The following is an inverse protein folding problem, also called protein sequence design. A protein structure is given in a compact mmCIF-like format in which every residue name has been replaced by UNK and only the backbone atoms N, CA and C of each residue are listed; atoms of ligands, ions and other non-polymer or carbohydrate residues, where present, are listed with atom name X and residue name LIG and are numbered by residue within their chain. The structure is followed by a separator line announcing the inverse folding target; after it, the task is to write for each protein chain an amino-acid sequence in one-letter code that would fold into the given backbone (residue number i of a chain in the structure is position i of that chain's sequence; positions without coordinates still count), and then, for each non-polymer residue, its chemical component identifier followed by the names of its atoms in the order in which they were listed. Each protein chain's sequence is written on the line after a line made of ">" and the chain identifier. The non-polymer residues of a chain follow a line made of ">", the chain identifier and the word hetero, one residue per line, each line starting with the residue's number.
data_IF_622392066826
#
_entry.id   IF_622392066826
#
_cell.length_a   1.000
_cell.length_b   1.000
_cell.length_c   1.000
_cell.angle_alpha   90.00
_cell.angle_beta   90.00
_cell.angle_gamma   90.00
#
_symmetry.space_group_name_H-M   'P 1'
#
loop_
_entity.id
_entity.type
_entity.pdbx_description
1 polymer ?
#
# COMPACT_ATOMS: atom_id res chain seq x y z
N UNK A 1 -18.36 -17.15 11.10
CA UNK A 1 -19.21 -15.63 10.42
C UNK A 1 -18.66 -14.09 10.68
N UNK A 2 -18.70 -14.17 12.21
CA UNK A 2 -17.70 -12.58 12.99
C UNK A 2 -16.16 -12.27 12.32
N UNK A 3 -15.36 -13.21 11.85
CA UNK A 3 -14.35 -13.01 11.48
C UNK A 3 -14.00 -12.72 10.05
N UNK A 4 -15.10 -13.18 9.49
CA UNK A 4 -15.35 -12.62 7.40
C UNK A 4 -15.64 -11.25 7.58
N UNK A 5 -16.63 -10.74 8.72
CA UNK A 5 -17.28 -9.35 8.72
C UNK A 5 -16.10 -8.52 9.03
N UNK A 6 -15.55 -8.78 10.24
CA UNK A 6 -14.96 -8.16 10.74
C UNK A 6 -13.25 -8.26 9.46
N UNK A 7 -13.30 -9.26 8.96
CA UNK A 7 -11.79 -9.06 7.87
C UNK A 7 -12.56 -8.26 7.21
N UNK A 8 -13.49 -7.93 6.39
CA UNK A 8 -14.20 -6.96 5.42
C UNK A 8 -14.24 -5.85 6.42
N UNK A 9 -14.42 -5.44 7.46
CA UNK A 9 -14.49 -4.12 8.13
C UNK A 9 -13.08 -3.85 8.37
N UNK A 10 -12.10 -4.34 8.59
CA UNK A 10 -10.95 -4.10 8.54
C UNK A 10 -10.11 -3.76 7.29
N UNK A 11 -10.59 -3.98 5.85
CA UNK A 11 -10.02 -3.91 4.71
C UNK A 11 -10.31 -1.84 4.43
N UNK A 12 -12.17 -1.66 4.85
CA UNK A 12 -12.71 -1.04 4.53
C UNK A 12 -12.02 0.16 5.30
N UNK A 13 -11.77 0.08 6.56
CA UNK A 13 -11.01 1.10 7.82
C UNK A 13 -9.88 0.81 7.97
N UNK A 14 -8.85 0.17 6.98
CA UNK A 14 -7.58 0.79 6.61
C UNK A 14 -7.38 1.66 6.41
N UNK A 15 -5.24 1.68 6.95
CA UNK A 15 -5.22 3.05 6.81
C UNK A 15 -5.06 3.35 5.13
N UNK A 16 -4.86 2.06 4.19
CA UNK A 16 -4.77 2.05 2.88
C UNK A 16 -5.98 2.45 1.98
N UNK A 17 -7.59 2.57 2.36
CA UNK A 17 -8.11 3.15 2.10
C UNK A 17 -8.54 4.12 2.76
N UNK A 18 -8.37 5.11 4.06
CA UNK A 18 -9.03 5.94 5.06
C UNK A 18 -7.42 6.95 4.34
N UNK A 19 -6.36 7.05 3.80
CA UNK A 19 -5.02 7.91 3.71
C UNK A 19 -5.69 8.40 2.29
N UNK A 20 -5.58 7.42 1.36
CA UNK A 20 -5.88 7.90 -0.09
C UNK A 20 -7.11 8.79 -0.22
N UNK A 21 -8.44 8.33 0.60
CA UNK A 21 -9.31 9.21 0.64
C UNK A 21 -9.71 10.94 1.32
N UNK A 22 -8.43 10.50 2.58
CA UNK A 22 -8.33 11.85 3.23
C UNK A 22 -7.63 12.98 2.43
N UNK A 23 -6.52 12.34 1.48
CA UNK A 23 -5.64 13.18 1.10
C UNK A 23 -6.46 13.69 -0.18
N UNK A 24 -7.21 12.30 -1.49
CA UNK A 24 -7.85 12.96 -2.60
C UNK A 24 -8.79 14.34 -2.24
N UNK A 25 -9.54 13.96 -1.01
CA UNK A 25 -10.53 15.29 -0.68
C UNK A 25 -9.90 16.34 0.07
N UNK A 26 -8.30 15.95 0.59
CA UNK A 26 -8.11 17.23 0.85
C UNK A 26 -7.09 18.12 0.05
N UNK A 27 -6.73 17.03 -1.14
CA UNK A 27 -5.99 18.12 -2.68
C UNK A 27 -7.64 19.04 -3.32
N UNK A 28 -8.89 18.44 -3.32
CA UNK A 28 -9.25 18.67 -3.61
C UNK A 28 -10.05 20.23 -3.21
N UNK A 29 -9.86 20.36 -1.59
CA UNK A 29 -10.81 21.52 -1.34
C UNK A 29 -9.70 22.25 -1.18
N UNK A 30 -8.46 21.91 -1.31
CA UNK A 30 -7.18 22.86 -0.93
C UNK A 30 -6.38 23.44 -2.02
N UNK A 31 -6.40 22.85 -3.06
CA UNK A 31 -5.92 22.73 -4.41
C UNK A 31 -6.34 21.93 -5.75
N UNK A 32 -7.53 22.28 -6.15
CA UNK A 32 -8.40 21.91 -6.70
C UNK A 32 -7.77 21.50 -8.35
N UNK A 33 -6.70 22.15 -8.72
CA UNK A 33 -5.45 22.06 -9.71
C UNK A 33 -4.43 21.12 -9.59
N UNK A 34 -3.90 20.57 -8.22
CA UNK A 34 -3.02 19.87 -8.44
C UNK A 34 -2.44 18.32 -8.67
N UNK A 35 -4.43 17.65 -9.25
CA UNK A 35 -4.55 16.37 -9.50
C UNK A 35 -3.92 16.88 -10.86
N UNK A 36 -4.58 18.10 -11.79
CA UNK A 36 -4.38 18.68 -13.47
C UNK A 36 -2.70 18.70 -13.29
N UNK A 37 -1.93 19.19 -12.20
CA UNK A 37 -0.88 19.23 -12.39
C UNK A 37 -0.03 18.59 -12.42
N UNK A 38 -0.14 17.43 -11.71
CA UNK A 38 0.52 16.16 -11.97
C UNK A 38 0.66 15.29 -12.78
N UNK A 39 -0.71 15.02 -13.25
CA UNK A 39 -1.22 14.83 -14.50
C UNK A 39 -0.89 15.23 -15.47
N UNK A 40 -0.01 16.11 -15.93
CA UNK A 40 0.31 17.27 -17.09
C UNK A 40 1.59 17.03 -16.97
N UNK A 41 2.40 17.03 -15.18
CA UNK A 41 3.88 16.44 -15.31
C UNK A 41 4.23 15.41 -15.41
N UNK A 42 2.96 14.35 -15.09
CA UNK A 42 3.62 12.95 -15.92
C UNK A 42 3.17 12.83 -17.30
N UNK A 43 2.10 13.37 -18.26
CA UNK A 43 1.89 13.11 -19.51
C UNK A 43 3.02 13.75 -20.45
N UNK A 44 3.85 15.54 -19.68
CA UNK A 44 4.25 15.82 -20.31
C UNK A 44 6.09 15.38 -20.61
N UNK A 45 6.03 14.79 -19.41
CA UNK A 45 7.86 14.15 -18.94
C UNK A 45 8.00 12.71 -19.54
N UNK A 46 8.46 12.40 -20.11
CA UNK A 46 8.97 11.11 -20.89
C UNK A 46 9.49 10.69 -19.31
N UNK A 47 10.67 11.19 -18.96
CA UNK A 47 11.15 10.69 -18.08
C UNK A 47 10.46 10.05 -16.14
N UNK A 48 9.88 11.39 -16.50
CA UNK A 48 9.23 11.55 -15.08
C UNK A 48 7.61 10.20 -15.52
N UNK A 49 7.49 10.04 -16.44
CA UNK A 49 6.36 8.83 -16.90
C UNK A 49 6.98 7.51 -16.57
N UNK A 50 8.35 7.20 -17.05
CA UNK A 50 8.94 6.26 -16.93
C UNK A 50 9.39 6.02 -15.09
N UNK A 51 9.69 6.48 -14.41
CA UNK A 51 9.86 6.72 -13.01
C UNK A 51 8.98 6.63 -12.22
N UNK A 52 7.74 7.05 -11.89
CA UNK A 52 7.11 7.64 -11.34
C UNK A 52 5.87 6.66 -10.85
N UNK A 53 5.56 5.85 -12.14
CA UNK A 53 4.17 4.85 -12.40
C UNK A 53 5.63 3.37 -11.39
N UNK A 54 6.89 2.96 -11.89
CA UNK A 54 7.99 2.65 -11.48
C UNK A 54 7.75 2.01 -9.79
N UNK A 55 7.86 3.52 -9.48
CA UNK A 55 8.40 3.65 -8.20
C UNK A 55 7.09 3.56 -7.34
N UNK A 56 5.86 3.12 -7.66
CA UNK A 56 4.66 2.87 -6.59
C UNK A 56 5.00 1.35 -6.65
N UNK A 57 4.99 0.33 -8.11
CA UNK A 57 5.61 -0.74 -7.96
C UNK A 57 6.84 -0.93 -7.03
N UNK A 58 7.80 -0.62 -7.03
CA UNK A 58 9.01 -0.87 -6.17
C UNK A 58 8.41 -0.59 -5.13
N UNK A 59 7.59 0.38 -4.03
CA UNK A 59 7.68 0.19 -2.73
C UNK A 59 6.55 -0.48 -2.89
N UNK A 60 5.90 -1.12 -3.67
CA UNK A 60 4.71 -2.22 -3.26
C UNK A 60 5.60 -3.60 -2.76
N UNK A 61 6.82 -3.53 -4.11
CA UNK A 61 7.72 -4.86 -4.01
C UNK A 61 7.81 -4.83 -2.61
N UNK A 62 8.48 -3.50 -2.29
CA UNK A 62 9.85 -3.93 -0.57
C UNK A 62 8.73 -4.05 0.38
N UNK A 63 7.13 -3.46 0.14
CA UNK A 63 6.01 -3.55 0.90
C UNK A 63 5.90 -5.32 1.23
N UNK A 64 6.14 -5.86 -0.18
CA UNK A 64 5.57 -7.40 -0.44
C UNK A 64 6.91 -8.29 0.36
N UNK A 65 8.18 -7.69 0.50
CA UNK A 65 9.18 -8.46 0.73
C UNK A 65 8.49 -8.19 2.97
N UNK A 66 8.07 -7.41 3.41
CA UNK A 66 7.77 -7.74 4.68
C UNK A 66 6.68 -8.89 4.98
N UNK A 67 6.11 -9.11 4.53
CA UNK A 67 4.92 -10.18 4.06
C UNK A 67 5.96 -11.68 4.58
N UNK A 68 6.68 -11.72 3.99
CA UNK A 68 7.35 -13.14 4.39
C UNK A 68 8.21 -13.04 5.97
N UNK A 69 9.10 -11.42 5.63
CA UNK A 69 9.58 -11.31 7.10
C UNK A 69 8.47 -11.19 8.31
N UNK A 70 7.68 -10.78 7.98
CA UNK A 70 6.71 -11.14 9.37
C UNK A 70 5.89 -12.93 10.00
N UNK A 71 6.22 -13.43 8.60
CA UNK A 71 5.62 -14.76 8.71
C UNK A 71 6.82 -15.13 9.06
N UNK A 72 8.14 -14.82 8.82
CA UNK A 72 9.55 -15.31 10.11
C UNK A 72 10.56 -14.45 10.15
N UNK A 73 9.88 -14.19 11.27
CA UNK A 73 10.89 -12.67 12.01
C UNK A 73 12.21 -13.03 12.59
N UNK A 74 12.41 -13.86 12.89
CA UNK A 74 13.84 -15.15 13.32
C UNK A 74 14.75 -15.72 12.37
N UNK A 75 15.42 -15.50 11.50
CA UNK A 75 15.99 -16.13 11.15
C UNK A 75 17.25 -17.42 11.65
N UNK A 76 17.35 -17.43 12.51
CA UNK A 76 18.08 -17.73 14.03
C UNK A 76 17.62 -19.36 14.69
N UNK A 77 15.87 -19.06 14.82
CA UNK A 77 15.06 -19.30 15.91
C UNK A 77 14.42 -19.85 15.89
N UNK A 78 13.62 -20.52 16.35
CA UNK A 78 12.27 -21.46 16.41
C UNK A 78 10.94 -20.36 16.73
N UNK A 79 10.07 -19.82 15.53
CA UNK A 79 9.37 -19.57 15.35
C UNK A 79 8.06 -19.78 16.10
N UNK A 80 8.22 -20.94 16.64
CA UNK A 80 7.14 -21.92 17.96
C UNK A 80 6.35 -20.77 18.55
N UNK A 81 7.06 -19.73 19.39
CA UNK A 81 6.58 -19.05 20.07
C UNK A 81 5.28 -17.72 19.04
N UNK A 82 5.53 -17.30 18.07
CA UNK A 82 4.76 -16.47 16.98
C UNK A 82 3.86 -17.50 16.85
N UNK A 83 3.64 -18.64 16.47
CA UNK A 83 2.74 -19.51 16.16
C UNK A 83 1.36 -19.80 17.40
N UNK A 84 1.80 -19.93 18.58
CA UNK A 84 1.24 -19.81 20.01
C UNK A 84 1.03 -18.25 20.43
N UNK A 85 0.89 -17.42 19.56
CA UNK A 85 0.70 -16.32 20.10
C UNK A 85 -1.02 -15.76 19.89
N UNK A 86 -1.40 -15.67 20.89
CA UNK A 86 -3.31 -15.29 20.72
C UNK A 86 -3.71 -14.80 19.66
N UNK A 87 -3.22 -13.63 19.22
CA UNK A 87 -3.35 -12.51 18.21
C UNK A 87 -2.99 -13.22 16.88
N UNK A 88 -1.57 -13.97 16.56
CA UNK A 88 -1.55 -14.72 15.52
C UNK A 88 -2.31 -14.63 14.35
N UNK A 89 -3.31 -15.30 14.63
CA UNK A 89 -4.32 -14.72 13.25
C UNK A 89 -4.81 -13.23 13.18
N UNK A 90 -4.55 -12.28 13.45
CA UNK A 90 -5.10 -11.08 13.68
C UNK A 90 -3.54 -10.47 12.21
N UNK A 91 -2.75 -11.03 12.63
CA UNK A 91 -0.99 -10.76 11.99
C UNK A 91 -1.58 -11.32 10.97
N UNK A 92 -2.01 -12.35 10.41
CA UNK A 92 -2.10 -13.02 9.47
C UNK A 92 -3.57 -12.53 8.82
N UNK A 93 -4.03 -12.23 9.16
CA UNK A 93 -5.43 -11.50 8.37
C UNK A 93 -4.80 -9.95 7.87
N UNK A 94 -4.11 -9.52 8.44
CA UNK A 94 -3.33 -7.76 8.14
C UNK A 94 -2.44 -8.34 7.21
N UNK A 95 -1.58 -9.23 6.72
CA UNK A 95 -0.86 -10.16 5.67
C UNK A 95 -1.76 -9.97 4.64
N UNK A 96 -2.63 -10.64 4.74
CA UNK A 96 -3.52 -10.76 3.42
C UNK A 96 -4.39 -9.52 2.97
N UNK A 97 -4.77 -8.66 3.87
CA UNK A 97 -4.97 -7.66 3.47
C UNK A 97 -3.82 -6.54 2.75
N UNK A 98 -3.10 -6.75 2.97
CA UNK A 98 -1.53 -5.72 2.72
C UNK A 98 -1.21 -6.36 1.10
N UNK A 99 -1.12 -7.71 1.89
CA UNK A 99 -1.04 -8.39 -0.13
C UNK A 99 -2.26 -7.91 -1.34
N UNK A 100 -3.27 -8.00 -0.73
CA UNK A 100 -4.50 -7.32 -1.61
C UNK A 100 -3.89 -6.02 -1.94
N UNK A 101 -3.76 -4.64 -1.37
CA UNK A 101 -3.56 -3.58 -1.57
C UNK A 101 -2.22 -3.36 -2.30
N UNK A 102 -1.52 -4.19 -2.37
CA UNK A 102 -0.48 -4.41 -2.93
C UNK A 102 -0.38 -4.90 -4.24
N UNK A 103 -1.39 -5.98 -4.78
CA UNK A 103 -1.61 -6.55 -5.71
C UNK A 103 -2.21 -5.02 -6.59
N UNK A 104 -3.68 -4.08 -5.81
CA UNK A 104 -4.25 -3.18 -6.51
C UNK A 104 -3.34 -2.11 -6.79
N UNK A 105 -2.35 -1.13 -6.07
CA UNK A 105 -0.60 -0.65 -5.96
C UNK A 105 -0.44 -0.92 -7.29
N UNK A 106 -0.04 -2.29 -7.39
CA UNK A 106 1.21 -2.76 -8.85
C UNK A 106 0.03 -2.58 -9.93
N UNK A 107 -1.58 -3.12 -10.02
CA UNK A 107 -2.47 -2.68 -10.95
C UNK A 107 -2.67 -1.52 -11.19
N UNK A 108 -2.57 -0.52 -10.53
CA UNK A 108 -2.78 1.01 -10.46
C UNK A 108 -0.94 1.86 -11.38
N UNK A 109 -0.34 1.08 -11.06
CA UNK A 109 1.50 1.07 -11.33
C UNK A 109 1.80 0.85 -13.11
N UNK A 110 1.43 -0.27 -13.44
CA UNK A 110 0.99 -1.08 -14.45
C UNK A 110 0.19 -0.27 -15.88
N UNK A 111 -1.16 0.04 -14.73
CA UNK A 111 -2.41 0.75 -15.44
C UNK A 111 -1.95 1.92 -16.26
N UNK A 112 -1.37 2.79 -15.44
CA UNK A 112 -0.42 4.06 -15.58
C UNK A 112 0.32 3.53 -16.77
N UNK A 113 0.78 3.02 -16.62
CA UNK A 113 2.78 2.82 -17.53
C UNK A 113 1.89 2.33 -19.26
N UNK A 114 0.84 1.19 -19.24
CA UNK A 114 0.37 0.50 -20.38
C UNK A 114 -0.54 2.05 -21.11
N UNK A 115 -1.55 2.69 -20.16
CA UNK A 115 -2.38 3.53 -20.71
C UNK A 115 -2.17 4.84 -21.10
N UNK A 116 -0.91 4.88 -21.24
CA UNK A 116 -0.80 6.90 -21.02
C UNK A 116 -1.63 7.93 -21.77
N UNK A 117 -1.62 7.41 -22.95
CA UNK A 117 -2.20 7.92 -24.09
C UNK A 117 -3.78 8.50 -23.89
N UNK A 118 -4.18 7.37 -23.08
CA UNK A 118 -5.59 6.93 -23.15
C UNK A 118 -6.65 7.30 -22.02
N UNK A 119 -5.73 8.12 -20.80
CA UNK A 119 -6.42 9.17 -19.60
C UNK A 119 -6.34 10.21 -20.00
N UNK A 120 -6.81 11.05 -18.90
CA UNK A 120 -7.22 12.68 -18.97
C UNK A 120 -6.05 12.57 -18.16
N UNK A 121 -5.48 14.13 -17.86
CA UNK A 121 -4.59 14.63 -17.00
C UNK A 121 -5.35 14.35 -15.68
N UNK A 122 -5.88 14.56 -15.49
CA UNK A 122 -6.79 14.51 -13.88
C UNK A 122 -7.00 12.68 -13.20
N UNK A 123 -7.38 12.42 -14.37
CA UNK A 123 -7.43 10.90 -13.77
C UNK A 123 -5.83 10.18 -13.50
N UNK A 124 -5.38 10.36 -14.45
CA UNK A 124 -3.47 10.11 -14.06
C UNK A 124 -3.01 10.92 -13.17
N UNK A 125 -3.15 11.65 -12.59
CA UNK A 125 -3.00 12.47 -11.10
C UNK A 125 -3.60 11.88 -9.92
N UNK A 126 -5.03 11.79 -10.37
CA UNK A 126 -5.46 10.95 -9.12
C UNK A 126 -5.16 9.23 -9.00
N UNK A 127 -5.30 8.84 -9.79
CA UNK A 127 -4.61 7.54 -9.87
C UNK A 127 -3.17 7.45 -9.58
N UNK A 128 -2.16 8.34 -9.61
CA UNK A 128 -0.83 8.21 -8.85
C UNK A 128 -1.28 8.91 -7.60
N UNK A 129 -1.77 9.92 -7.07
CA UNK A 129 -1.85 9.90 -5.79
C UNK A 129 -2.65 8.60 -4.96
N UNK A 130 -3.43 8.51 -5.82
CA UNK A 130 -4.10 7.05 -4.82
C UNK A 130 -3.25 5.87 -4.45
N UNK A 131 -2.51 5.26 -5.76
CA UNK A 131 -1.50 4.07 -6.02
C UNK A 131 -0.58 4.64 -5.10
N UNK A 132 0.00 5.82 -5.03
CA UNK A 132 1.52 6.30 -3.97
C UNK A 132 0.94 6.24 -2.83
N UNK A 133 -0.30 6.83 -2.41
CA UNK A 133 -0.42 6.73 -1.20
C UNK A 133 -0.92 5.29 -0.26
N UNK A 134 -1.56 4.86 -1.29
CA UNK A 134 -1.77 3.33 -1.17
C UNK A 134 -0.37 2.49 -0.62
N UNK A 135 0.71 2.14 -1.62
CA UNK A 135 1.64 1.91 -1.78
C UNK A 135 2.19 1.88 -0.18
N UNK A 136 2.33 3.38 -0.15
CA UNK A 136 3.17 3.90 1.42
C UNK A 136 2.96 3.73 2.34
N UNK A 137 1.33 3.58 2.39
CA UNK A 137 0.69 3.23 3.84
C UNK A 137 0.95 1.81 3.92
N UNK A 138 0.80 1.08 3.20
CA UNK A 138 0.89 -0.50 3.15
C UNK A 138 2.22 -0.90 3.80
N UNK A 139 3.28 -0.08 2.83
CA UNK A 139 4.43 -0.29 3.77
C UNK A 139 5.04 0.02 4.58
N UNK A 140 4.37 1.18 5.32
CA UNK A 140 4.63 1.76 6.44
C UNK A 140 4.02 0.92 7.50
N UNK A 141 2.94 0.26 7.43
CA UNK A 141 2.14 -0.15 8.08
C UNK A 141 2.58 -1.53 8.36
N UNK A 142 3.30 -2.31 7.40
CA UNK A 142 3.67 -3.50 7.72
C UNK A 142 5.55 -3.07 8.49
N UNK A 143 6.10 -2.39 7.77
CA UNK A 143 7.31 -2.35 8.60
C UNK A 143 7.54 -1.81 10.18
N UNK A 144 6.48 -1.36 10.26
CA UNK A 144 5.93 -0.88 11.90
C UNK A 144 5.22 -2.08 12.68
N UNK A 145 4.43 -3.25 11.99
CA UNK A 145 4.21 -4.25 12.18
C UNK A 145 5.24 -5.28 12.50
N UNK A 146 5.94 -5.32 11.40
CA UNK A 146 7.37 -6.09 11.49
C UNK A 146 8.08 -5.41 12.83
N UNK A 147 8.24 -4.12 13.12
CA UNK A 147 9.59 -3.98 13.99
C UNK A 147 8.84 -4.07 15.24
N UNK A 148 7.41 -4.26 15.62
CA UNK A 148 7.07 -4.34 16.68
C UNK A 148 6.39 -5.74 17.29
N UNK A 149 6.83 -6.48 16.27
CA UNK A 149 6.64 -8.08 16.40
C UNK A 149 7.82 -8.32 16.86
N UNK A 150 9.06 -7.72 16.12
CA UNK A 150 10.53 -8.37 17.01
C UNK A 150 10.50 -7.87 18.44
N UNK A 151 10.06 -6.73 18.54
CA UNK A 151 10.24 -6.41 20.06
C UNK A 151 8.71 -6.98 21.32
N UNK A 152 8.40 -7.92 20.26
CA UNK A 152 7.08 -8.66 21.50
C UNK A 152 8.15 -10.05 21.23
N UNK A 153 8.85 -10.31 20.22
CA UNK A 153 9.51 -12.05 20.02
C UNK A 153 11.24 -11.68 20.87
N UNK A 154 11.68 -11.04 21.04
CA UNK A 154 12.84 -10.39 21.89
C UNK A 154 13.13 -10.39 23.00
N UNK A 155 11.81 -10.10 23.90
CA UNK A 155 11.53 -10.02 24.99
C UNK A 155 11.14 -11.21 25.80
#
# INVERSE_FOLDING_TARGET
>A
MKRIKNFFFAIIVSPEVVLPIIIALSIDFLSPNLTTKIGNLLNTNDDAWKYLPGLIIAISIAAFKFTFDLRQPLSNTSNKTLYSWPEYQLLVDRIYISILFIGMSCLIGVGLFIFKNQYSHDITGIFFIIGMTTSTSTFLTMALALQKLREILDR
#
